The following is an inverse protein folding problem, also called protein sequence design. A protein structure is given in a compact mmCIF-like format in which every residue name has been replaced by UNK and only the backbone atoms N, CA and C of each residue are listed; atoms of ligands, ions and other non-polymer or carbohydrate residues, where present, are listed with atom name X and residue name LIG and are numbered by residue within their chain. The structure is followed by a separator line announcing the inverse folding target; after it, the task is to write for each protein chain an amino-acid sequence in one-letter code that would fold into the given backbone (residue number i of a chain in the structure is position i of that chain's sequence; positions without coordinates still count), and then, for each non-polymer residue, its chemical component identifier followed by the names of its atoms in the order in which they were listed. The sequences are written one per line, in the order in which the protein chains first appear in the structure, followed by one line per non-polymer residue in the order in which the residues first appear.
data_IF_954065942095
#
_entry.id   IF_954065942095
#
_cell.length_a   1.000
_cell.length_b   1.000
_cell.length_c   1.000
_cell.angle_alpha   90.00
_cell.angle_beta   90.00
_cell.angle_gamma   90.00
#
_symmetry.space_group_name_H-M   'P 1'
#
loop_
_entity.id
_entity.type
_entity.pdbx_description
1 polymer ?
#
# COMPACT_ATOMS: atom_id res chain seq x y z
N UNK A 1 -1.05 -20.59 -66.13
CA UNK A 1 0.13 -21.25 -65.86
C UNK A 1 1.29 -21.17 -64.94
N UNK A 2 1.29 -21.66 -64.18
CA UNK A 2 1.99 -22.68 -63.94
C UNK A 2 1.78 -23.83 -62.98
N UNK A 3 2.27 -24.65 -63.09
CA UNK A 3 1.70 -26.19 -61.85
C UNK A 3 3.59 -26.47 -61.90
N UNK A 4 3.15 -26.38 -60.30
CA UNK A 4 3.94 -27.39 -59.53
C UNK A 4 3.94 -28.61 -58.51
N UNK A 5 3.46 -29.43 -59.23
CA UNK A 5 4.07 -30.82 -58.89
C UNK A 5 3.94 -31.60 -57.80
N UNK A 6 2.80 -32.22 -57.18
CA UNK A 6 2.64 -33.07 -56.60
C UNK A 6 3.73 -34.01 -56.16
N UNK A 7 4.40 -34.12 -55.54
CA UNK A 7 5.53 -35.95 -54.73
C UNK A 7 4.95 -36.39 -53.70
N UNK A 8 4.59 -36.96 -54.25
CA UNK A 8 3.76 -38.42 -53.35
C UNK A 8 5.28 -39.45 -53.21
N UNK A 9 5.62 -39.64 -51.78
CA UNK A 9 6.20 -40.82 -51.21
C UNK A 9 5.48 -41.62 -50.24
N UNK A 10 5.24 -42.45 -50.21
CA UNK A 10 4.76 -43.90 -50.03
C UNK A 10 4.84 -43.73 -48.08
N UNK A 11 4.75 -44.65 -47.25
CA UNK A 11 4.19 -44.93 -45.96
C UNK A 11 5.58 -45.55 -45.39
N UNK A 12 6.10 -45.33 -44.29
CA UNK A 12 6.91 -46.07 -43.10
C UNK A 12 6.57 -46.14 -41.90
N UNK A 13 6.45 -47.51 -41.43
CA UNK A 13 6.10 -48.18 -40.28
C UNK A 13 5.45 -47.42 -39.09
N UNK A 14 4.07 -47.94 -38.76
CA UNK A 14 3.50 -48.14 -37.46
C UNK A 14 4.85 -48.90 -36.63
N UNK A 15 5.36 -48.00 -35.63
CA UNK A 15 5.66 -48.46 -34.53
C UNK A 15 4.64 -48.63 -33.30
N UNK A 16 3.87 -49.31 -32.81
CA UNK A 16 2.86 -49.38 -31.99
C UNK A 16 3.83 -49.79 -30.44
N UNK A 17 4.35 -48.40 -30.24
CA UNK A 17 4.95 -48.39 -28.68
C UNK A 17 3.71 -48.59 -27.98
N UNK A 18 3.60 -49.92 -27.34
CA UNK A 18 3.09 -49.80 -25.90
C UNK A 18 3.48 -48.85 -24.43
N UNK A 19 2.87 -47.75 -24.22
CA UNK A 19 3.50 -47.25 -23.14
C UNK A 19 2.37 -47.72 -22.15
N UNK A 20 2.66 -48.27 -21.69
CA UNK A 20 2.15 -48.57 -20.50
C UNK A 20 2.10 -47.55 -19.31
N UNK A 21 0.64 -47.40 -18.88
CA UNK A 21 0.36 -46.14 -17.89
C UNK A 21 2.20 -45.72 -17.01
N UNK A 22 2.23 -44.87 -16.73
CA UNK A 22 2.18 -43.97 -15.62
C UNK A 22 1.20 -42.86 -15.82
N UNK A 23 0.20 -43.15 -15.52
CA UNK A 23 -0.72 -42.10 -15.15
C UNK A 23 -0.14 -40.85 -14.14
N UNK A 24 0.79 -40.29 -14.31
CA UNK A 24 1.68 -39.24 -13.69
C UNK A 24 0.61 -38.45 -13.05
N UNK A 25 0.11 -38.86 -12.11
CA UNK A 25 -0.69 -38.13 -10.92
C UNK A 25 0.06 -36.92 -11.06
N UNK A 26 -0.64 -35.67 -11.45
CA UNK A 26 -0.08 -34.28 -11.44
C UNK A 26 -0.58 -33.80 -9.94
N UNK A 27 0.59 -33.77 -9.35
CA UNK A 27 0.33 -32.98 -7.75
C UNK A 27 -0.66 -31.76 -8.25
N UNK A 28 -2.14 -32.29 -7.87
CA UNK A 28 -3.20 -31.08 -7.67
C UNK A 28 -2.55 -30.20 -6.47
N UNK A 29 -2.85 -29.23 -6.98
CA UNK A 29 -2.27 -27.90 -6.47
C UNK A 29 -3.87 -27.72 -5.77
N UNK A 30 -4.07 -28.56 -4.45
CA UNK A 30 -5.08 -29.02 -3.78
C UNK A 30 -4.56 -28.63 -2.70
N UNK A 31 -5.32 -27.92 -1.77
CA UNK A 31 -5.20 -27.96 -0.39
C UNK A 31 -3.96 -27.13 0.56
N UNK A 32 -3.41 -26.46 0.14
CA UNK A 32 -2.97 -26.24 1.39
C UNK A 32 -3.98 -25.36 2.31
N UNK A 33 -4.50 -26.29 3.49
CA UNK A 33 -5.16 -26.03 4.20
C UNK A 33 -5.45 -27.43 5.31
N UNK A 34 -4.29 -28.07 5.24
CA UNK A 34 -3.67 -28.84 6.84
C UNK A 34 -3.35 -27.81 7.77
N UNK A 35 -4.07 -27.11 8.64
CA UNK A 35 -3.57 -26.70 10.06
C UNK A 35 -3.47 -25.34 9.83
N UNK A 36 -3.02 -24.57 8.45
CA UNK A 36 -2.17 -23.16 9.29
C UNK A 36 -3.08 -22.23 9.47
N UNK A 37 -2.01 -21.42 10.04
CA UNK A 37 -1.97 -20.06 10.42
C UNK A 37 -2.32 -19.05 9.56
N UNK A 38 -2.84 -17.82 8.63
CA UNK A 38 -3.05 -17.36 7.99
C UNK A 38 -1.66 -16.48 7.86
N UNK A 39 -0.63 -16.22 7.16
CA UNK A 39 0.46 -15.75 6.56
C UNK A 39 0.05 -14.06 7.05
N UNK A 40 1.25 -13.14 7.47
CA UNK A 40 0.89 -11.99 7.67
C UNK A 40 2.62 -11.42 6.90
N UNK A 41 2.02 -10.30 5.70
CA UNK A 41 3.45 -10.30 5.12
C UNK A 41 3.11 -9.00 4.40
N UNK A 42 4.68 -7.94 4.81
CA UNK A 42 4.72 -7.01 4.37
C UNK A 42 4.74 -7.11 2.82
N UNK A 43 4.86 -5.90 2.33
CA UNK A 43 5.02 -5.72 0.70
C UNK A 43 5.23 -4.24 0.22
N UNK A 44 6.53 -4.24 -0.62
CA UNK A 44 6.89 -2.62 -0.86
C UNK A 44 7.47 -3.12 -2.41
N UNK A 45 7.87 -1.96 -3.45
CA UNK A 45 8.13 -2.18 -4.40
C UNK A 45 10.13 -2.23 -4.73
N UNK A 46 10.31 -1.66 -3.02
CA UNK A 46 12.15 -2.01 -3.16
C UNK A 46 12.40 -3.28 -2.47
N UNK A 47 13.82 -3.71 -2.77
CA UNK A 47 15.02 -4.86 -2.46
C UNK A 47 14.88 -3.93 -0.54
N UNK A 48 16.17 -4.60 0.02
CA UNK A 48 16.62 -4.33 1.36
C UNK A 48 17.51 -2.93 0.88
N UNK A 49 17.84 -2.72 -0.15
CA UNK A 49 19.15 -1.24 -0.07
C UNK A 49 17.71 -0.17 -0.58
N UNK A 50 16.56 -0.44 -0.83
CA UNK A 50 16.11 0.46 -1.24
C UNK A 50 15.84 1.07 -2.40
N UNK A 51 16.34 0.31 -3.29
CA UNK A 51 16.46 0.31 -4.56
C UNK A 51 15.09 -0.39 -5.38
N UNK A 52 13.80 -0.23 -6.17
CA UNK A 52 13.17 -0.80 -6.96
C UNK A 52 13.73 -2.08 -7.40
N UNK A 53 12.89 -3.29 -6.77
CA UNK A 53 13.09 -4.64 -6.65
C UNK A 53 13.28 -4.50 -8.84
N UNK A 54 14.31 -5.50 -9.07
CA UNK A 54 14.89 -5.78 -10.41
C UNK A 54 13.72 -6.76 -11.29
N UNK A 55 12.69 -7.31 -10.53
CA UNK A 55 11.51 -8.23 -10.53
C UNK A 55 10.19 -7.31 -11.36
N UNK A 56 10.52 -5.78 -11.36
CA UNK A 56 9.24 -5.43 -11.31
C UNK A 56 9.69 -4.57 -12.69
N UNK A 57 8.81 -4.34 -13.91
CA UNK A 57 8.81 -3.49 -15.05
C UNK A 57 8.72 -1.85 -14.40
N UNK A 58 9.89 -0.98 -14.49
CA UNK A 58 8.97 0.22 -14.48
C UNK A 58 8.56 1.10 -15.61
N UNK A 59 7.85 2.08 -15.18
CA UNK A 59 7.29 2.63 -16.46
C UNK A 59 6.80 4.30 -15.87
N UNK A 60 7.85 5.43 -16.37
CA UNK A 60 7.83 6.99 -16.33
C UNK A 60 6.08 6.96 -16.93
N UNK A 61 5.13 7.82 -15.93
CA UNK A 61 3.81 8.62 -16.76
C UNK A 61 4.61 10.39 -16.43
N UNK A 62 5.64 10.33 -16.05
CA UNK A 62 5.80 12.21 -15.81
C UNK A 62 5.79 12.67 -14.94
N UNK A 63 4.79 13.69 -14.57
CA UNK A 63 4.74 14.31 -13.13
C UNK A 63 2.87 14.12 -12.97
N UNK A 64 2.93 14.15 -11.56
CA UNK A 64 1.64 13.56 -10.84
C UNK A 64 1.65 13.98 -9.66
N UNK A 65 0.83 13.95 -8.85
CA UNK A 65 0.77 14.16 -7.36
C UNK A 65 0.71 12.88 -6.25
N UNK A 66 0.90 12.82 -5.14
CA UNK A 66 0.60 12.06 -4.26
C UNK A 66 -0.70 12.86 -3.46
N UNK A 67 -2.07 12.00 -3.33
CA UNK A 67 -3.01 12.71 -2.75
C UNK A 67 -2.94 12.45 -1.33
N UNK A 68 -3.81 13.21 -0.30
CA UNK A 68 -3.75 13.60 1.16
C UNK A 68 -4.93 12.96 1.50
N UNK A 69 -4.73 12.31 2.38
CA UNK A 69 -6.12 11.01 3.01
C UNK A 69 -5.93 10.20 3.91
N UNK A 70 -7.18 9.40 4.89
CA UNK A 70 -6.63 8.52 5.59
C UNK A 70 -7.86 7.29 4.84
N UNK A 71 -6.52 6.45 4.51
CA UNK A 71 -7.05 4.81 4.00
C UNK A 71 -5.96 4.01 4.33
N UNK A 72 -6.46 2.83 3.84
CA UNK A 72 -6.17 1.57 4.38
C UNK A 72 -4.26 1.42 4.17
N UNK A 73 -3.19 2.10 4.11
CA UNK A 73 -2.12 1.46 3.62
C UNK A 73 -1.70 2.91 3.68
N UNK A 74 -1.24 3.26 4.71
CA UNK A 74 -0.40 4.72 5.29
C UNK A 74 1.24 4.41 4.83
N UNK A 75 1.58 3.71 4.27
CA UNK A 75 2.62 3.69 3.70
C UNK A 75 3.41 4.98 2.96
N UNK A 76 3.93 6.19 4.01
CA UNK A 76 4.86 7.06 3.45
C UNK A 76 4.25 8.43 3.36
N UNK A 77 4.78 9.11 3.98
CA UNK A 77 4.62 10.83 4.30
C UNK A 77 4.07 11.55 3.97
N UNK A 78 3.34 11.50 2.28
CA UNK A 78 3.07 12.44 1.90
C UNK A 78 1.75 11.81 0.69
N UNK A 79 1.24 10.86 0.51
CA UNK A 79 0.24 10.52 -0.21
C UNK A 79 -0.06 8.66 -0.12
N UNK A 80 -1.67 8.64 0.18
CA UNK A 80 -2.16 7.48 0.18
C UNK A 80 -2.35 7.14 -1.01
N UNK A 81 -2.34 7.86 -2.22
CA UNK A 81 -2.50 7.47 -3.60
C UNK A 81 -1.60 8.43 -4.69
N UNK A 82 -0.95 7.73 -5.23
CA UNK A 82 -0.38 7.76 -6.87
C UNK A 82 -1.68 8.55 -7.51
N UNK A 83 -1.80 9.95 -8.16
CA UNK A 83 -2.90 10.36 -9.50
C UNK A 83 -1.92 10.54 -10.33
N UNK A 84 -1.78 10.41 -11.81
CA UNK A 84 -1.14 10.85 -12.81
C UNK A 84 -2.26 9.82 -14.33
N UNK A 85 -2.23 10.95 -15.17
CA UNK A 85 -2.81 10.54 -16.05
C UNK A 85 -4.09 9.56 -16.47
N UNK A 86 -5.26 10.34 -15.56
CA UNK A 86 -6.52 9.31 -15.26
C UNK A 86 -6.17 8.15 -13.97
N UNK A 87 -5.19 8.12 -14.05
CA UNK A 87 -4.61 6.60 -13.28
C UNK A 87 -4.40 6.73 -12.37
N UNK A 88 -4.77 5.99 -11.08
CA UNK A 88 -4.66 6.44 -9.52
C UNK A 88 -4.26 4.86 -9.33
N UNK A 89 -3.11 4.56 -8.30
CA UNK A 89 -2.44 3.90 -7.47
C UNK A 89 -2.16 3.69 -6.47
N UNK A 90 -2.05 2.70 -5.14
CA UNK A 90 -2.08 3.20 -4.03
C UNK A 90 -1.54 1.88 -3.81
N UNK A 91 -0.09 2.10 -2.41
CA UNK A 91 0.53 3.17 -2.02
C UNK A 91 1.31 3.89 -2.98
N UNK A 92 1.90 5.34 -2.75
CA UNK A 92 2.51 6.19 -2.74
C UNK A 92 4.08 6.40 -2.73
N UNK A 93 4.49 5.22 -2.80
CA UNK A 93 6.11 5.33 -2.24
C UNK A 93 7.46 6.07 -2.99
N UNK A 94 7.60 7.01 -1.99
CA UNK A 94 9.01 7.70 -2.12
C UNK A 94 10.11 6.40 -3.13
N UNK A 95 10.66 6.98 -4.19
CA UNK A 95 11.70 6.24 -4.75
C UNK A 95 12.82 5.97 -3.63
N UNK A 96 13.19 5.26 -2.72
CA UNK A 96 14.39 4.77 -1.84
C UNK A 96 14.63 6.28 -1.12
N UNK A 97 15.78 5.41 0.09
CA UNK A 97 16.22 6.27 1.35
C UNK A 97 16.41 8.05 0.74
N UNK A 98 16.96 7.76 -0.08
CA UNK A 98 17.58 9.59 0.01
C UNK A 98 16.46 10.46 -0.60
N UNK A 99 16.33 11.88 -0.35
CA UNK A 99 15.74 12.68 -0.98
C UNK A 99 15.28 12.71 -2.56
N UNK A 100 14.12 12.79 -2.89
CA UNK A 100 14.15 12.49 -4.18
C UNK A 100 12.77 13.12 -4.61
N UNK A 101 12.41 13.62 -5.52
CA UNK A 101 10.88 14.22 -6.22
C UNK A 101 10.52 13.11 -6.88
N UNK A 102 10.99 11.61 -6.75
CA UNK A 102 9.99 10.50 -7.58
C UNK A 102 9.52 9.60 -5.88
N UNK A 103 8.25 8.91 -7.00
CA UNK A 103 7.73 7.86 -6.22
C UNK A 103 7.38 6.59 -7.54
N UNK A 104 7.41 5.35 -6.83
CA UNK A 104 6.99 4.37 -7.45
C UNK A 104 5.46 4.49 -6.74
N UNK A 105 4.88 3.81 -7.58
CA UNK A 105 3.56 3.68 -7.78
C UNK A 105 3.06 2.31 -8.43
N UNK A 106 2.36 1.11 -7.44
CA UNK A 106 1.96 0.63 -7.67
C UNK A 106 0.33 -0.24 -7.49
N UNK A 107 -0.10 -0.91 -8.43
CA UNK A 107 -1.62 -0.88 -8.37
C UNK A 107 -2.09 -1.80 -7.22
N UNK A 108 -1.56 -2.81 -7.05
CA UNK A 108 -1.83 -3.99 -6.36
C UNK A 108 -0.43 -5.02 -5.69
N UNK A 109 -0.38 -5.64 -5.19
CA UNK A 109 1.05 -6.67 -4.35
C UNK A 109 1.10 -7.32 -5.32
N UNK A 110 0.85 -7.60 -6.25
CA UNK A 110 0.88 -8.81 -7.45
C UNK A 110 1.32 -8.48 -8.85
N UNK A 111 1.28 -7.00 -8.40
CA UNK A 111 1.83 -6.48 -9.75
C UNK A 111 3.27 -7.11 -10.30
N UNK A 112 3.20 -7.20 -11.59
CA UNK A 112 4.57 -7.55 -12.13
C UNK A 112 5.09 -6.08 -12.64
N UNK A 113 4.38 -4.98 -12.36
CA UNK A 113 4.87 -3.75 -13.00
C UNK A 113 4.76 -2.47 -12.28
N UNK A 114 5.35 -1.75 -11.81
CA UNK A 114 5.20 -0.50 -11.26
C UNK A 114 5.56 0.55 -12.27
N UNK A 115 5.25 1.51 -11.77
CA UNK A 115 5.03 3.62 -11.91
C UNK A 115 5.75 4.46 -11.58
N UNK A 116 6.75 5.30 -12.24
CA UNK A 116 6.82 6.30 -11.37
C UNK A 116 6.49 7.77 -12.08
N UNK A 117 6.17 8.76 -11.16
CA UNK A 117 5.95 9.95 -10.95
C UNK A 117 6.53 10.87 -10.30
N UNK A 118 7.10 11.62 -11.16
CA UNK A 118 7.54 13.41 -10.33
C UNK A 118 6.86 14.10 -9.68
N UNK A 119 6.70 14.43 -8.08
CA UNK A 119 5.56 14.60 -7.41
C UNK A 119 6.95 15.92 -6.84
N UNK A 120 6.16 17.54 -7.15
CA UNK A 120 7.74 18.57 -7.03
C UNK A 120 7.29 19.00 -5.47
N UNK A 121 8.76 18.75 -5.26
CA UNK A 121 8.98 19.33 -3.57
C UNK A 121 8.73 18.11 -2.36
N UNK A 122 8.20 17.02 -3.11
CA UNK A 122 8.25 15.63 -2.61
C UNK A 122 9.87 15.48 -1.33
N UNK A 123 9.64 15.69 -0.49
CA UNK A 123 10.98 14.55 0.39
C UNK A 123 12.67 15.35 0.14
N UNK A 124 12.21 16.46 -1.05
CA UNK A 124 13.39 17.55 -0.92
C UNK A 124 14.16 17.75 0.32
N UNK A 125 13.67 17.69 1.12
CA UNK A 125 13.40 18.09 2.53
C UNK A 125 13.22 16.92 3.84
N UNK A 126 14.00 16.93 4.59
CA UNK A 126 13.78 15.83 5.46
C UNK A 126 12.29 15.69 5.94
N UNK A 127 11.89 14.44 5.65
CA UNK A 127 10.05 14.38 5.60
C UNK A 127 10.25 12.95 5.33
N UNK A 128 9.68 12.24 5.97
CA UNK A 128 9.82 10.77 5.89
C UNK A 128 8.61 9.57 5.41
N UNK A 129 8.50 8.48 5.26
CA UNK A 129 7.75 7.17 5.03
C UNK A 129 7.15 6.87 5.97
N UNK A 130 6.03 7.38 6.73
CA UNK A 130 5.45 6.63 7.61
C UNK A 130 4.80 5.41 6.71
N UNK A 131 5.27 4.12 7.34
CA UNK A 131 4.89 2.56 7.65
C UNK A 131 4.54 2.77 8.88
N UNK A 132 2.82 2.16 9.68
CA UNK A 132 2.82 1.51 10.71
C UNK A 132 3.60 0.28 10.55
N UNK A 133 4.25 -0.18 11.70
CA UNK A 133 4.81 -1.75 11.20
C UNK A 133 3.76 -2.80 11.53
N UNK A 134 4.47 -3.63 10.68
CA UNK A 134 3.22 -4.97 10.63
C UNK A 134 2.79 -5.40 11.59
N UNK A 135 4.06 -5.26 13.25
CA UNK A 135 3.81 -5.57 14.63
C UNK A 135 3.10 -5.27 15.63
N UNK A 136 2.60 -3.91 14.81
CA UNK A 136 1.53 -3.00 15.50
C UNK A 136 -0.04 -2.85 14.68
N UNK A 137 0.02 -3.37 13.43
CA UNK A 137 -1.35 -3.28 12.79
C UNK A 137 -2.75 -4.08 13.52
N UNK A 138 -3.24 -2.79 14.32
CA UNK A 138 -4.44 -3.21 14.88
C UNK A 138 -5.64 -3.61 13.91
N UNK A 139 -6.36 -4.70 14.65
CA UNK A 139 -7.38 -5.32 14.38
C UNK A 139 -8.47 -4.50 13.47
N UNK A 140 -8.07 -3.56 13.32
CA UNK A 140 -9.03 -2.71 12.21
C UNK A 140 -7.98 -2.00 10.77
N UNK A 141 -7.01 -2.43 11.02
CA UNK A 141 -6.43 -2.30 9.98
C UNK A 141 -6.50 -2.88 8.51
N UNK A 142 -6.93 -2.47 7.77
CA UNK A 142 -7.50 -3.97 6.51
C UNK A 142 -6.09 -3.94 5.86
N UNK A 143 -5.59 -5.31 5.46
CA UNK A 143 -4.69 -5.46 4.39
C UNK A 143 -4.69 -4.74 2.82
N UNK A 144 -3.89 -4.68 2.25
CA UNK A 144 -3.89 -4.19 0.62
C UNK A 144 -4.01 -5.60 -0.40
N UNK A 145 -3.72 -6.48 0.18
CA UNK A 145 -3.72 -7.74 -0.76
C UNK A 145 -4.47 -8.86 0.31
N UNK A 146 -5.85 -9.71 -0.09
CA UNK A 146 -5.74 -10.62 0.45
C UNK A 146 -5.28 -12.24 -0.95
N UNK A 147 -5.01 -13.25 0.42
CA UNK A 147 -4.85 -14.77 -0.81
C UNK A 147 -5.97 -15.24 -0.64
N UNK A 148 -6.97 -16.19 -0.58
CA UNK A 148 -7.84 -16.65 -0.07
C UNK A 148 -6.95 -18.17 -0.68
N UNK A 149 -7.90 -19.48 0.53
CA UNK A 149 -7.50 -20.91 0.05
C UNK A 149 -8.29 -21.10 -0.78
N UNK A 150 -8.85 -20.35 -1.50
CA UNK A 150 -9.00 -21.03 -3.03
C UNK A 150 -8.10 -20.40 -4.16
N UNK A 151 -7.44 -20.18 -4.03
CA UNK A 151 -5.92 -19.18 -4.84
C UNK A 151 -6.49 -17.39 -4.72
N UNK A 152 -7.64 -17.41 -4.89
CA UNK A 152 -7.92 -15.46 -5.93
C UNK A 152 -6.86 -14.66 -4.79
N UNK A 153 -6.49 -13.83 -5.81
CA UNK A 153 -6.02 -12.89 -5.07
C UNK A 153 -6.95 -11.16 -5.35
N UNK A 154 -7.00 -11.08 -3.63
CA UNK A 154 -8.22 -10.09 -3.59
C UNK A 154 -7.71 -8.68 -3.33
N UNK A 155 -7.63 -7.70 -4.23
CA UNK A 155 -7.24 -6.06 -3.66
C UNK A 155 -7.99 -5.45 -3.17
N UNK A 156 -7.95 -4.18 -2.25
CA UNK A 156 -8.75 -3.36 -1.19
C UNK A 156 -9.03 -2.64 -2.33
N UNK A 157 -10.20 -2.09 -2.63
CA UNK A 157 -10.76 -1.36 -3.36
C UNK A 157 -10.78 0.28 -2.15
N UNK A 158 -10.76 1.22 -3.47
CA UNK A 158 -10.76 2.24 -2.94
C UNK A 158 -11.57 3.32 -2.92
N UNK A 159 -12.56 4.01 -2.38
CA UNK A 159 -13.22 5.11 -2.88
C UNK A 159 -14.75 5.02 -2.54
N UNK A 160 -15.39 4.96 -3.33
CA UNK A 160 -16.73 4.38 -3.06
C UNK A 160 -17.07 3.32 -3.43
N UNK A 161 -17.69 2.47 -2.86
CA UNK A 161 -17.89 1.05 -3.00
C UNK A 161 -19.42 0.05 -2.58
N UNK A 162 -19.82 -0.65 -3.32
CA UNK A 162 -21.26 -0.73 -2.94
C UNK A 162 -21.06 -1.53 -1.51
N UNK A 163 -22.46 -2.28 -1.39
CA UNK A 163 -23.20 -2.41 -0.20
C UNK A 163 -23.94 -3.69 -0.43
N UNK A 164 -23.81 -4.72 -0.10
CA UNK A 164 -24.98 -5.83 -0.11
C UNK A 164 -25.81 -6.27 0.79
N UNK A 165 -27.26 -5.95 0.46
CA UNK A 165 -28.03 -6.04 1.93
C UNK A 165 -28.16 -7.71 2.20
N UNK A 166 -27.93 -7.59 3.54
CA UNK A 166 -28.23 -9.13 4.07
C UNK A 166 -29.47 -9.33 4.84
N UNK A 167 -30.03 -10.51 4.58
CA UNK A 167 -31.23 -11.36 5.43
C UNK A 167 -32.27 -10.04 6.43
N UNK A 168 -31.62 -9.22 7.02
CA UNK A 168 -32.15 -8.69 8.28
C UNK A 168 -32.19 -7.22 8.54
N UNK A 169 -31.79 -7.24 6.94
CA UNK A 169 -31.49 -5.80 6.30
C UNK A 169 -30.39 -4.54 7.00
N UNK A 170 -29.53 -5.37 7.32
CA UNK A 170 -27.87 -4.93 7.66
C UNK A 170 -27.02 -4.43 6.27
N UNK A 171 -26.59 -4.19 5.81
CA UNK A 171 -25.68 -3.63 4.97
C UNK A 171 -24.30 -4.20 5.77
N UNK A 172 -23.68 -4.76 4.16
CA UNK A 172 -22.39 -4.86 4.22
C UNK A 172 -21.62 -4.93 3.37
N UNK A 173 -20.57 -3.33 3.61
CA UNK A 173 -19.70 -2.86 2.23
C UNK A 173 -18.69 -3.34 1.68
N UNK A 174 -18.61 -3.21 0.41
CA UNK A 174 -17.80 -4.01 -0.30
C UNK A 174 -16.21 -3.61 -0.14
N UNK A 175 -15.38 -4.57 0.72
CA UNK A 175 -13.82 -3.96 0.89
C UNK A 175 -13.20 -4.32 -0.51
N UNK A 176 -13.21 -5.90 -0.90
CA UNK A 176 -12.41 -6.32 -1.76
C UNK A 176 -12.89 -6.53 -2.95
N UNK A 177 -12.36 -6.06 -4.21
CA UNK A 177 -12.40 -7.02 -5.32
C UNK A 177 -11.22 -8.52 -5.73
N UNK A 178 -12.19 -9.81 -6.07
CA UNK A 178 -11.00 -10.62 -6.50
C UNK A 178 -10.84 -11.80 -7.53
N UNK A 179 -9.71 -11.98 -8.33
CA UNK A 179 -9.64 -12.60 -9.55
C UNK A 179 -9.14 -13.80 -9.24
N UNK A 180 -9.13 -15.02 -9.39
CA UNK A 180 -9.66 -14.51 -10.85
C UNK A 180 -11.20 -15.27 -10.63
N UNK A 181 -11.66 -15.29 -9.60
CA UNK A 181 -13.44 -16.29 -9.70
C UNK A 181 -14.45 -15.05 -9.57
N UNK A 182 -13.98 -13.72 -9.22
CA UNK A 182 -14.58 -12.65 -9.84
C UNK A 182 -15.66 -12.28 -8.81
N UNK A 183 -15.11 -13.09 -7.51
CA UNK A 183 -16.22 -12.62 -6.30
C UNK A 183 -15.59 -11.15 -5.42
N UNK A 184 -16.29 -11.03 -4.26
CA UNK A 184 -16.06 -9.56 -3.75
C UNK A 184 -16.26 -10.28 -2.44
N UNK A 185 -15.15 -9.02 -1.46
CA UNK A 185 -15.00 -9.45 0.12
C UNK A 185 -15.50 -8.56 0.89
N UNK A 186 -16.68 -8.46 1.89
CA UNK A 186 -17.16 -7.64 2.52
C UNK A 186 -16.44 -7.14 3.87
N UNK A 187 -16.94 -6.13 4.24
CA UNK A 187 -16.42 -5.48 5.35
C UNK A 187 -16.83 -6.18 6.59
N UNK A 188 -15.78 -7.39 6.98
CA UNK A 188 -16.50 -8.56 7.93
C UNK A 188 -15.11 -9.05 8.71
N UNK A 189 -14.23 -8.54 7.99
CA UNK A 189 -12.92 -9.53 8.06
C UNK A 189 -12.64 -9.60 9.64
N UNK A 190 -12.63 -10.59 10.24
CA UNK A 190 -12.70 -11.87 11.62
C UNK A 190 -10.87 -12.34 11.27
N UNK A 191 -10.14 -11.86 12.50
CA UNK A 191 -8.71 -12.43 12.81
C UNK A 191 -8.97 -13.37 13.99
N UNK A 192 -8.00 -14.34 14.03
CA UNK A 192 -7.82 -15.16 14.78
C UNK A 192 -6.57 -16.24 14.06
N UNK A 193 -6.19 -17.71 14.44
CA UNK A 193 -5.26 -18.58 13.85
C UNK A 193 -5.45 -18.23 12.20
N UNK A 194 -6.53 -18.43 12.12
CA UNK A 194 -7.46 -18.14 10.58
C UNK A 194 -8.02 -17.21 10.22
N UNK A 195 -7.95 -16.46 9.72
CA UNK A 195 -8.86 -15.46 9.33
C UNK A 195 -9.79 -15.84 8.07
N UNK A 196 -10.86 -15.19 8.52
CA UNK A 196 -12.23 -15.19 7.52
C UNK A 196 -13.14 -13.88 7.17
N UNK A 197 -13.47 -14.13 6.34
CA UNK A 197 -14.21 -12.95 5.48
C UNK A 197 -15.40 -13.08 4.79
N UNK A 198 -16.51 -12.68 4.59
CA UNK A 198 -17.58 -13.10 4.03
C UNK A 198 -17.20 -12.63 2.32
N UNK A 199 -18.19 -13.18 1.99
CA UNK A 199 -17.97 -13.08 0.37
C UNK A 199 -19.10 -13.29 -0.41
N UNK A 200 -19.05 -12.58 -1.59
CA UNK A 200 -20.12 -12.64 -2.68
C UNK A 200 -20.29 -12.31 -3.49
N UNK A 201 -20.73 -12.71 -5.10
CA UNK A 201 -20.75 -12.26 -5.93
C UNK A 201 -21.97 -11.78 -6.68
N UNK A 202 -21.24 -10.66 -7.38
CA UNK A 202 -22.00 -9.82 -8.16
C UNK A 202 -23.00 -10.68 -9.46
N UNK A 203 -24.55 -10.49 -9.29
CA UNK A 203 -25.28 -10.68 -10.27
C UNK A 203 -25.91 -9.83 -11.08
N UNK A 204 -26.73 -9.98 -12.05
CA UNK A 204 -27.81 -9.02 -12.74
C UNK A 204 -28.50 -8.67 -11.42
N UNK A 205 -29.04 -9.33 -10.57
CA UNK A 205 -30.19 -8.98 -9.72
C UNK A 205 -29.30 -8.34 -8.34
N UNK A 206 -28.34 -8.21 -7.93
CA UNK A 206 -27.18 -7.62 -6.97
C UNK A 206 -25.99 -8.58 -6.44
N UNK A 207 -26.48 -8.95 -5.34
CA UNK A 207 -25.22 -10.11 -4.82
C UNK A 207 -25.75 -11.02 -4.39
N UNK A 208 -24.87 -12.50 -4.82
CA UNK A 208 -25.39 -13.66 -4.06
C UNK A 208 -24.30 -13.85 -2.86
N UNK A 209 -24.97 -14.27 -1.96
CA UNK A 209 -23.97 -14.47 -0.82
C UNK A 209 -23.29 -16.04 -0.62
N UNK A 210 -22.24 -15.77 -0.45
CA UNK A 210 -21.24 -17.02 -0.83
C UNK A 210 -20.95 -17.54 0.87
N UNK A 211 -21.35 -16.39 1.78
CA UNK A 211 -20.63 -17.09 3.07
C UNK A 211 -19.43 -16.66 3.41
N UNK A 212 -18.99 -17.39 4.33
CA UNK A 212 -17.35 -17.16 4.69
C UNK A 212 -16.00 -17.76 4.33
N UNK A 213 -14.85 -16.88 3.20
CA UNK A 213 -13.85 -17.50 2.82
C UNK A 213 -12.81 -17.78 3.62
N UNK A 214 -12.05 -18.37 3.52
CA UNK A 214 -10.72 -18.67 4.37
C UNK A 214 -9.67 -17.85 3.67
N UNK A 215 -8.73 -16.79 4.69
CA UNK A 215 -7.70 -15.76 3.85
C UNK A 215 -6.33 -16.55 4.69
N UNK A 216 -5.27 -17.10 3.60
CA UNK A 216 -4.52 -17.86 3.95
C UNK A 216 -2.99 -16.87 4.01
N UNK A 217 -3.06 -15.97 3.27
CA UNK A 217 -1.66 -14.50 3.32
C UNK A 217 -2.83 -13.28 3.51
N UNK A 218 -2.06 -12.26 4.34
CA UNK A 218 -2.74 -10.62 4.05
C UNK A 218 -1.79 -10.21 4.04
N UNK A 219 -1.69 -8.91 2.87
CA UNK A 219 -0.57 -8.46 2.68
C UNK A 219 -0.59 -7.24 3.17
N UNK A 220 0.48 -6.38 3.95
CA UNK A 220 0.35 -5.23 3.89
C UNK A 220 1.34 -4.49 3.57
N UNK A 221 1.17 -3.08 3.21
CA UNK A 221 2.10 -1.91 2.94
C UNK A 221 3.46 -1.81 4.25
N UNK A 222 4.45 -1.96 3.24
CA UNK A 222 5.71 -2.30 4.16
C UNK A 222 7.25 -1.72 3.58
N UNK A 223 7.87 -1.23 4.40
CA UNK A 223 9.25 -0.56 3.80
C UNK A 223 10.55 -1.30 3.88
N UNK A 224 11.54 -1.00 3.36
CA UNK A 224 12.61 -1.96 3.73
C UNK A 224 13.58 -1.47 4.30
N UNK A 225 14.39 -2.45 5.17
CA UNK A 225 15.27 -1.45 6.03
C UNK A 225 15.92 -0.38 6.09
N UNK A 226 16.47 -0.17 4.63
CA UNK A 226 16.99 1.30 4.22
C UNK A 226 15.86 2.18 4.94
N UNK A 227 15.18 2.28 4.54
CA UNK A 227 13.91 3.49 4.56
C UNK A 227 13.22 2.90 6.54
N UNK A 228 13.62 2.11 7.30
CA UNK A 228 12.83 2.19 8.56
C UNK A 228 13.43 2.72 9.91
N UNK A 229 14.51 3.64 9.56
CA UNK A 229 14.89 4.82 10.33
C UNK A 229 14.00 5.86 10.68
N UNK A 230 13.67 6.50 8.92
CA UNK A 230 12.74 7.71 8.80
C UNK A 230 11.56 7.48 9.42
N UNK A 231 10.87 6.32 8.99
CA UNK A 231 9.71 5.18 9.82
C UNK A 231 9.76 5.37 11.26
N UNK A 232 10.68 5.38 11.68
CA UNK A 232 10.84 4.85 13.02
C UNK A 232 10.41 6.13 13.87
N UNK A 233 11.31 7.25 12.83
CA UNK A 233 11.30 8.62 13.16
C UNK A 233 9.86 9.37 13.82
N UNK A 234 9.32 8.75 12.23
CA UNK A 234 8.11 9.49 12.22
C UNK A 234 6.99 8.83 12.85
N UNK A 235 7.30 7.89 13.34
CA UNK A 235 6.13 6.96 13.97
C UNK A 235 6.73 7.55 15.89
N UNK A 236 7.53 7.64 16.34
CA UNK A 236 7.66 8.65 17.70
C UNK A 236 7.29 9.85 17.38
N UNK A 237 7.30 10.45 16.41
CA UNK A 237 6.94 12.28 16.39
C UNK A 237 5.45 12.05 16.06
N UNK A 238 4.29 11.11 16.09
CA UNK A 238 3.21 10.80 16.26
C UNK A 238 2.65 10.24 17.05
N UNK A 239 3.55 9.37 17.86
CA UNK A 239 3.34 8.62 19.14
C UNK A 239 3.08 9.85 20.20
N UNK A 240 4.23 10.97 20.14
CA UNK A 240 4.44 12.16 20.83
C UNK A 240 3.57 13.19 20.84
N UNK A 241 2.21 12.92 19.80
CA UNK A 241 0.97 13.83 19.66
C UNK A 241 -0.13 13.27 20.15
N UNK A 242 -1.39 14.31 20.59
CA UNK A 242 -2.77 13.74 21.12
C UNK A 242 -3.55 12.97 20.06
N UNK A 243 -2.93 12.82 18.77
CA UNK A 243 -3.93 12.23 17.20
C UNK A 243 -4.06 10.87 17.39
N UNK A 244 -4.65 10.51 16.80
CA UNK A 244 -5.26 9.20 17.15
C UNK A 244 -4.65 8.95 15.57
N UNK A 245 -3.62 7.89 15.47
CA UNK A 245 -2.71 7.25 14.19
C UNK A 245 -3.91 7.29 12.93
N UNK A 246 -4.96 6.92 13.11
CA UNK A 246 -5.75 6.85 11.49
C UNK A 246 -5.95 8.18 11.37
N UNK A 247 -5.96 9.08 12.25
CA UNK A 247 -6.53 10.97 11.98
C UNK A 247 -5.28 11.51 11.43
N UNK A 248 -4.18 11.23 11.83
CA UNK A 248 -3.01 11.44 10.93
C UNK A 248 -2.85 11.34 9.62
N UNK A 249 -2.73 12.68 8.87
CA UNK A 249 -2.67 12.69 7.38
C UNK A 249 -0.96 12.82 7.19
N UNK A 250 0.15 13.33 8.07
CA UNK A 250 1.38 12.82 7.64
C UNK A 250 2.10 13.54 8.53
N UNK A 251 3.32 12.63 8.63
CA UNK A 251 4.17 13.52 9.91
C UNK A 251 5.68 13.54 9.05
N UNK A 252 6.23 14.93 9.12
CA UNK A 252 7.12 15.13 8.62
C UNK A 252 8.53 15.57 9.25
N UNK A 253 9.64 14.94 8.91
CA UNK A 253 10.97 15.18 9.99
C UNK A 253 11.08 16.38 9.46
N UNK A 254 11.30 17.59 10.15
CA UNK A 254 11.83 18.89 9.58
C UNK A 254 13.54 18.64 10.58
N UNK A 255 15.09 18.89 9.29
CA UNK A 255 16.23 19.00 9.83
C UNK A 255 15.95 17.45 10.65
N UNK A 256 16.95 16.96 9.83
CA UNK A 256 16.84 15.23 10.34
C UNK A 256 18.20 15.19 10.80
N UNK A 257 19.12 16.05 11.52
CA UNK A 257 20.26 16.69 12.08
C UNK A 257 19.84 16.60 13.73
N UNK A 258 18.66 17.17 13.87
CA UNK A 258 17.83 17.65 14.91
C UNK A 258 16.88 16.97 14.88
N UNK A 259 16.01 16.08 14.63
CA UNK A 259 14.52 15.30 14.58
C UNK A 259 13.75 16.19 15.54
N UNK A 260 13.44 17.11 14.46
CA UNK A 260 12.18 17.73 14.78
C UNK A 260 11.45 17.22 13.60
N UNK A 261 10.16 17.37 14.42
CA UNK A 261 8.70 16.67 13.01
C UNK A 261 7.45 17.71 13.34
N UNK A 262 6.85 17.31 11.91
CA UNK A 262 5.41 18.17 11.76
C UNK A 262 4.40 17.35 11.67
N UNK A 263 4.05 17.06 12.46
CA UNK A 263 2.57 15.88 12.49
C UNK A 263 1.65 16.45 12.24
N UNK A 264 0.86 16.55 11.14
CA UNK A 264 -0.73 17.01 10.97
C UNK A 264 -1.90 16.16 10.41
N UNK A 265 -3.07 16.59 11.04
CA UNK A 265 -4.16 14.87 11.59
C UNK A 265 -5.48 16.17 10.63
N UNK A 266 -6.42 14.99 10.91
CA UNK A 266 -7.81 15.77 10.78
C UNK A 266 -7.87 16.87 11.53
N UNK A 267 -7.73 16.94 12.32
CA UNK A 267 -7.80 17.83 13.80
C UNK A 267 -6.85 18.99 13.91
N UNK A 268 -5.72 19.43 13.36
CA UNK A 268 -4.84 20.27 13.45
C UNK A 268 -3.27 20.02 13.03
N UNK A 269 -2.60 20.57 13.10
CA UNK A 269 -0.69 20.61 13.48
C UNK A 269 -0.23 20.51 14.59
N UNK A 270 0.81 19.57 14.69
CA UNK A 270 1.47 19.94 15.90
C UNK A 270 3.04 19.84 15.09
N UNK A 271 3.80 20.03 16.35
CA UNK A 271 5.19 20.42 16.16
C UNK A 271 6.14 19.89 17.24
N UNK A 272 6.61 18.80 17.29
CA UNK A 272 7.66 17.95 18.43
C UNK A 272 9.07 18.12 17.54
N UNK A 273 9.76 18.07 19.42
CA UNK A 273 11.63 17.88 18.72
C UNK A 273 11.69 16.80 19.38
N UNK A 274 12.69 15.46 19.37
CA UNK A 274 13.44 14.83 19.88
C UNK A 274 14.14 15.43 20.80
N UNK A 275 14.13 15.31 21.95
CA UNK A 275 15.50 15.79 23.40
C UNK A 275 15.72 14.89 23.63
N UNK A 276 17.31 14.92 24.02
CA UNK A 276 17.63 13.63 25.11
C UNK A 276 17.16 12.06 24.22
N UNK A 277 16.53 11.41 23.57
CA UNK A 277 15.77 10.45 22.86
C UNK A 277 14.62 10.19 23.15
N UNK A 278 13.67 11.12 23.83
CA UNK A 278 12.82 11.44 23.67
C UNK A 278 11.59 12.72 23.12
N UNK A 279 11.08 11.95 22.52
CA UNK A 279 9.82 13.26 21.43
C UNK A 279 8.98 14.01 22.43
N UNK A 280 9.04 15.12 22.09
CA UNK A 280 8.31 16.16 22.95
C UNK A 280 7.56 17.08 22.33
N UNK A 281 6.07 17.12 22.46
CA UNK A 281 5.34 18.60 21.86
C UNK A 281 5.85 19.92 21.80
N UNK A 282 6.56 20.32 20.94
CA UNK A 282 7.05 21.81 21.01
C UNK A 282 6.20 22.70 21.06
N UNK A 283 4.90 22.78 20.18
CA UNK A 283 3.67 23.45 19.83
C UNK A 283 2.30 23.21 19.52
N UNK A 284 1.64 24.15 19.93
CA UNK A 284 0.13 23.87 19.72
C UNK A 284 -0.51 25.56 19.28
N UNK A 285 -0.43 25.79 17.87
CA UNK A 285 -1.16 26.73 17.09
C UNK A 285 -0.82 28.16 17.48
N UNK A 286 0.24 28.44 17.03
CA UNK A 286 0.61 30.11 16.18
C UNK A 286 0.86 31.07 17.36
N UNK A 287 2.05 31.01 17.52
CA UNK A 287 2.26 32.04 16.44
C UNK A 287 4.05 31.92 16.07
N UNK A 288 4.63 31.13 15.93
CA UNK A 288 6.49 30.30 15.52
C UNK A 288 7.10 31.96 14.25
N UNK A 289 6.06 32.58 13.79
CA UNK A 289 7.02 33.43 13.53
C UNK A 289 7.48 34.71 14.20
N UNK A 290 6.99 34.22 15.31
CA UNK A 290 7.30 35.64 16.45
C UNK A 290 8.04 35.14 17.72
N UNK A 291 8.12 33.78 17.38
CA UNK A 291 9.02 32.99 18.45
C UNK A 291 10.70 33.44 18.35
N UNK A 292 11.07 34.23 19.60
CA UNK A 292 12.55 34.23 19.52
C UNK A 292 13.65 33.42 19.89
N UNK A 293 12.81 32.18 20.05
CA UNK A 293 13.33 30.69 20.37
C UNK A 293 13.86 29.74 18.96
N UNK A 294 13.43 30.59 18.08
CA UNK A 294 14.00 29.50 16.76
C UNK A 294 14.60 30.56 15.81
N UNK A 295 15.54 30.22 15.22
CA UNK A 295 15.97 31.14 13.66
C UNK A 295 15.38 31.55 12.60
N UNK A 296 14.98 33.03 12.18
CA UNK A 296 14.07 33.25 11.38
C UNK A 296 14.37 32.48 10.05
N UNK A 297 15.60 31.76 9.77
CA UNK A 297 15.88 30.80 8.71
C UNK A 297 14.93 29.33 9.42
N UNK A 298 15.14 28.98 10.46
CA UNK A 298 14.25 28.02 10.82
C UNK A 298 12.94 28.27 10.92
N UNK A 299 12.31 29.52 10.98
CA UNK A 299 10.89 30.12 10.99
C UNK A 299 10.17 30.20 9.71
N UNK A 300 11.16 30.53 8.63
CA UNK A 300 10.60 30.77 7.37
C UNK A 300 10.34 29.20 6.38
N UNK A 301 11.42 28.48 7.20
CA UNK A 301 11.20 27.04 6.37
C UNK A 301 10.23 25.91 6.80
N UNK A 302 9.97 26.26 8.04
CA UNK A 302 8.92 25.96 9.62
C UNK A 302 7.93 25.70 9.31
N UNK A 303 7.37 27.28 9.29
CA UNK A 303 6.35 28.04 8.96
C UNK A 303 5.90 28.53 7.90
N UNK A 304 6.40 28.72 7.04
CA UNK A 304 6.42 30.30 5.84
C UNK A 304 6.41 31.36 6.23
N UNK A 305 6.83 32.22 7.61
CA UNK A 305 7.11 33.20 7.58
C UNK A 305 7.50 33.90 6.67
N UNK A 306 6.55 35.34 6.18
CA UNK A 306 7.61 36.43 5.37
C UNK A 306 8.65 37.21 6.20
N UNK A 307 9.20 37.49 5.65
CA UNK A 307 10.21 38.80 6.26
C UNK A 307 9.15 39.28 7.19
N UNK A 308 9.51 40.27 8.13
CA UNK A 308 8.38 40.48 9.85
C UNK A 308 8.13 41.89 8.46
N UNK A 309 6.80 41.99 7.98
CA UNK A 309 6.47 43.10 7.40
C UNK A 309 5.03 43.36 6.38
N UNK A 310 5.03 42.45 5.88
CA UNK A 310 3.64 42.26 5.53
C UNK A 310 2.35 41.80 6.26
N UNK A 311 1.87 42.06 6.99
CA UNK A 311 0.38 42.15 7.59
C UNK A 311 -0.41 42.07 6.42
N UNK A 312 -1.83 41.05 6.64
CA UNK A 312 -3.20 41.02 6.26
C UNK A 312 -3.80 40.65 7.44
#
# INVERSE_FOLDING_TARGET
MSRRRFRSVAPAAVALALIAGIAAAQPSRGLHAAGGTTQIDGWSPFDASGAVKKTLSVRSLGRGSCLEGPSSEGIGDVGYRCGARNSLADPCWRDGPKPTDLVVCAVDPWASSVWTIRVRHLMLRAGVTFAAPLAVRRRHDLPWGIELASGDHCVLLQGAHDAVPLPHGERLVVDYSCDPSGIVLLRNLRRGRLWRIGAARSTQHGYELLGDVTVVRAIFGSLPPAMERQNTLARGAVAATPFRPRDVLRARLTFPAHDWAFVRALSGTRVVHRVDGGWRIVHVERPACASGRLTAAVRRQLFGCGPSGSGG
#
